data_IF_870030576751
#
_entry.id   IF_870030576751
#
_cell.length_a   1.000
_cell.length_b   1.000
_cell.length_c   1.000
_cell.angle_alpha   90.00
_cell.angle_beta   90.00
_cell.angle_gamma   90.00
#
_symmetry.space_group_name_H-M   'P 1'
#
loop_
_entity.id
_entity.type
_entity.pdbx_description
1 polymer ?
#
# COMPACT_ATOMS: atom_id res chain seq x y z
N UNK A 1 -21.47 -37.38 -48.71
CA UNK A 1 -21.02 -37.75 -47.10
C UNK A 1 -21.44 -36.62 -46.01
N UNK A 2 -22.33 -38.15 -45.42
CA UNK A 2 -24.01 -36.99 -44.70
C UNK A 2 -23.28 -36.70 -43.12
N UNK A 3 -23.28 -35.74 -43.01
CA UNK A 3 -22.95 -35.13 -41.24
C UNK A 3 -24.64 -35.88 -40.89
N UNK A 4 -24.41 -36.60 -40.19
CA UNK A 4 -25.11 -37.58 -38.75
C UNK A 4 -26.05 -36.34 -38.16
N UNK A 5 -27.18 -36.32 -37.77
CA UNK A 5 -28.18 -35.47 -37.05
C UNK A 5 -27.69 -35.82 -35.98
N UNK A 6 -27.16 -36.71 -35.23
CA UNK A 6 -26.89 -37.08 -33.91
C UNK A 6 -25.54 -36.21 -33.67
N UNK A 7 -24.82 -35.97 -35.04
CA UNK A 7 -23.30 -35.46 -34.53
C UNK A 7 -23.59 -33.84 -34.48
N UNK A 8 -24.66 -33.36 -35.53
CA UNK A 8 -25.17 -31.82 -35.30
C UNK A 8 -25.89 -31.41 -34.34
N UNK A 9 -26.53 -31.78 -33.78
CA UNK A 9 -26.80 -32.40 -32.18
C UNK A 9 -26.23 -32.10 -31.41
N UNK A 10 -25.33 -33.30 -31.00
CA UNK A 10 -24.27 -33.16 -30.04
C UNK A 10 -22.77 -31.85 -30.00
N UNK A 11 -23.06 -31.40 -30.99
CA UNK A 11 -21.84 -30.55 -31.33
C UNK A 11 -22.85 -29.12 -31.33
N UNK A 12 -24.38 -28.95 -31.59
CA UNK A 12 -25.28 -27.40 -31.03
C UNK A 12 -25.31 -27.80 -29.29
N UNK A 13 -25.44 -29.07 -28.74
CA UNK A 13 -25.47 -28.88 -27.30
C UNK A 13 -24.22 -28.88 -26.88
N UNK A 14 -23.18 -28.77 -27.11
CA UNK A 14 -21.91 -28.78 -26.60
C UNK A 14 -21.82 -27.10 -26.70
N UNK A 15 -22.18 -26.46 -28.17
CA UNK A 15 -21.97 -24.85 -28.28
C UNK A 15 -22.81 -24.02 -27.12
N UNK A 16 -24.03 -24.43 -27.28
CA UNK A 16 -25.01 -24.03 -26.42
C UNK A 16 -24.39 -24.13 -24.33
N UNK A 17 -24.39 -25.47 -24.20
CA UNK A 17 -23.64 -25.22 -23.18
C UNK A 17 -22.37 -24.30 -22.50
N UNK A 18 -21.39 -24.42 -23.69
CA UNK A 18 -20.30 -23.49 -23.89
C UNK A 18 -21.00 -21.77 -23.18
N UNK A 19 -21.81 -21.47 -24.32
CA UNK A 19 -22.37 -19.86 -24.16
C UNK A 19 -23.23 -19.93 -22.68
N UNK A 20 -23.72 -21.03 -22.03
CA UNK A 20 -24.66 -20.78 -21.25
C UNK A 20 -23.52 -20.86 -19.91
N UNK A 21 -22.37 -21.34 -20.02
CA UNK A 21 -21.66 -21.13 -19.20
C UNK A 21 -20.30 -20.02 -19.35
N UNK A 22 -20.57 -19.01 -20.25
CA UNK A 22 -19.35 -17.70 -20.35
C UNK A 22 -20.03 -17.30 -19.42
N UNK A 23 -18.86 -16.52 -18.39
CA UNK A 23 -18.94 -15.50 -17.49
C UNK A 23 -19.62 -15.64 -16.24
N UNK A 24 -20.32 -17.22 -15.74
CA UNK A 24 -20.99 -17.70 -15.14
C UNK A 24 -20.72 -17.78 -13.34
N UNK A 25 -19.52 -18.07 -13.60
CA UNK A 25 -18.73 -18.22 -11.95
C UNK A 25 -18.37 -17.31 -11.41
N UNK A 26 -18.41 -16.63 -10.14
CA UNK A 26 -17.95 -15.56 -9.48
C UNK A 26 -17.53 -15.82 -8.43
N UNK A 27 -16.73 -14.80 -7.90
CA UNK A 27 -16.28 -14.78 -6.57
C UNK A 27 -16.88 -14.50 -5.71
N UNK A 28 -17.17 -14.48 -4.09
CA UNK A 28 -17.77 -13.85 -3.16
C UNK A 28 -16.83 -13.60 -2.10
N UNK A 29 -16.19 -14.17 -2.26
CA UNK A 29 -15.16 -13.77 -1.43
C UNK A 29 -13.55 -14.52 -1.20
N UNK A 30 -11.82 -13.31 -0.89
CA UNK A 30 -10.81 -14.26 -0.93
C UNK A 30 -10.55 -14.50 0.45
N UNK A 31 -9.63 -15.20 0.88
CA UNK A 31 -8.61 -15.13 2.11
C UNK A 31 -7.77 -15.75 1.65
N UNK A 32 -6.84 -15.09 1.43
CA UNK A 32 -5.11 -16.03 1.57
C UNK A 32 -4.21 -15.59 2.23
N UNK A 33 -3.82 -16.03 3.63
CA UNK A 33 -2.72 -15.84 4.57
C UNK A 33 -1.82 -17.08 4.28
N UNK A 34 -0.79 -16.97 5.44
CA UNK A 34 -0.05 -18.19 5.39
C UNK A 34 -0.36 -19.45 6.42
N UNK A 35 -1.21 -19.11 7.32
CA UNK A 35 -1.98 -20.02 8.06
C UNK A 35 -3.40 -20.82 8.10
N UNK A 36 -4.32 -19.81 6.87
CA UNK A 36 -5.49 -20.49 6.22
C UNK A 36 -5.48 -19.36 4.71
N UNK A 37 -6.14 -20.21 3.86
CA UNK A 37 -6.60 -19.64 2.54
C UNK A 37 -8.32 -20.58 1.81
N UNK A 38 -8.84 -19.95 1.50
CA UNK A 38 -10.44 -19.45 1.25
C UNK A 38 -10.99 -19.13 0.20
N UNK A 39 -11.38 -19.34 -0.80
CA UNK A 39 -12.05 -18.27 -1.55
C UNK A 39 -13.58 -19.01 -2.02
N UNK A 40 -14.61 -18.22 -1.49
CA UNK A 40 -15.61 -18.38 -2.24
C UNK A 40 -16.30 -18.29 -3.21
N UNK A 41 -17.13 -18.90 -3.68
CA UNK A 41 -17.31 -18.95 -5.29
C UNK A 41 -18.63 -19.50 -5.74
N UNK A 42 -19.30 -18.43 -6.42
CA UNK A 42 -21.02 -18.71 -6.72
C UNK A 42 -21.38 -19.65 -8.27
N UNK A 43 -21.91 -20.41 -8.32
CA UNK A 43 -22.25 -20.62 -9.68
C UNK A 43 -23.56 -19.64 -10.13
N UNK A 44 -23.46 -18.81 -10.75
CA UNK A 44 -24.57 -17.78 -11.39
C UNK A 44 -25.21 -18.46 -12.58
N UNK A 45 -24.90 -19.56 -13.34
CA UNK A 45 -25.17 -20.36 -14.25
C UNK A 45 -26.27 -21.14 -14.18
N UNK A 46 -27.26 -21.40 -15.47
CA UNK A 46 -28.14 -22.04 -15.41
C UNK A 46 -28.16 -23.36 -15.49
N UNK A 47 -26.71 -23.25 -15.90
CA UNK A 47 -26.20 -25.34 -15.97
C UNK A 47 -25.42 -25.61 -14.70
N UNK A 48 -24.85 -27.00 -14.50
CA UNK A 48 -24.10 -27.48 -13.27
C UNK A 48 -23.11 -27.07 -14.01
N UNK A 49 -21.50 -26.94 -13.30
CA UNK A 49 -20.02 -26.08 -13.45
C UNK A 49 -19.50 -27.08 -12.75
N UNK A 50 -18.57 -27.60 -12.95
CA UNK A 50 -17.44 -28.27 -12.44
C UNK A 50 -15.89 -27.56 -12.38
N UNK A 51 -15.00 -26.87 -11.33
CA UNK A 51 -14.08 -26.79 -10.85
C UNK A 51 -12.98 -27.13 -11.37
N UNK A 52 -12.02 -27.40 -12.05
CA UNK A 52 -11.12 -28.25 -12.73
C UNK A 52 -9.40 -27.62 -12.47
N UNK A 53 -9.36 -26.79 -11.87
CA UNK A 53 -7.96 -25.86 -11.47
C UNK A 53 -8.23 -24.64 -10.92
N UNK A 54 -6.53 -24.72 -10.30
CA UNK A 54 -7.10 -23.39 -9.46
C UNK A 54 -5.56 -22.42 -9.72
N UNK A 55 -5.14 -21.52 -10.06
CA UNK A 55 -3.91 -21.09 -10.41
C UNK A 55 -3.74 -19.53 -9.56
N UNK A 56 -2.32 -19.21 -9.17
CA UNK A 56 -2.07 -18.16 -8.76
C UNK A 56 -1.14 -17.72 -9.81
N UNK A 57 -1.61 -16.27 -10.32
CA UNK A 57 -1.05 -15.63 -11.63
C UNK A 57 -0.66 -14.41 -11.48
N UNK A 58 0.49 -13.51 -11.96
CA UNK A 58 1.00 -12.23 -11.80
C UNK A 58 -0.69 -11.31 -12.74
N UNK A 59 -0.17 -10.34 -12.27
CA UNK A 59 -1.29 -9.35 -13.09
C UNK A 59 -0.95 -9.71 -14.72
N UNK A 60 0.21 -9.82 -14.64
CA UNK A 60 0.35 -9.90 -16.46
C UNK A 60 0.45 -11.74 -17.07
N UNK A 61 -0.22 -12.48 -15.95
CA UNK A 61 -0.46 -13.74 -16.34
C UNK A 61 0.06 -14.64 -16.13
N UNK A 62 1.42 -14.63 -15.53
CA UNK A 62 2.77 -15.60 -15.49
C UNK A 62 2.49 -16.68 -14.68
N UNK A 63 2.18 -17.44 -14.63
CA UNK A 63 1.85 -18.70 -13.96
C UNK A 63 3.14 -18.78 -12.35
N UNK A 64 2.67 -19.09 -11.25
CA UNK A 64 3.14 -19.02 -10.02
C UNK A 64 3.17 -19.83 -9.19
N UNK A 65 2.24 -20.37 -9.25
CA UNK A 65 1.46 -21.64 -8.38
C UNK A 65 -0.13 -22.33 -8.93
N UNK A 66 -0.02 -24.20 -8.65
CA UNK A 66 -1.53 -24.33 -9.24
C UNK A 66 -1.74 -25.79 -8.53
N UNK A 67 -2.85 -26.13 -8.76
CA UNK A 67 -3.33 -27.13 -8.41
C UNK A 67 -4.53 -27.59 -8.75
N UNK A 68 -4.94 -28.97 -9.63
CA UNK A 68 -3.41 -30.06 -9.61
C UNK A 68 -2.39 -29.70 -9.67
N UNK A 69 -1.50 -30.64 -8.89
CA UNK A 69 -0.18 -30.56 -9.32
C UNK A 69 0.61 -31.02 -10.88
N UNK A 70 -0.46 -31.45 -11.89
CA UNK A 70 -0.64 -31.44 -13.21
C UNK A 70 -1.76 -31.89 -13.46
N UNK A 71 -1.94 -30.79 -14.86
CA UNK A 71 -3.40 -31.11 -15.61
C UNK A 71 -4.15 -30.33 -15.10
N UNK A 72 -5.82 -31.41 -14.48
CA UNK A 72 -6.89 -30.71 -14.93
C UNK A 72 -7.36 -31.98 -13.60
N UNK A 73 -8.41 -32.02 -12.68
CA UNK A 73 -8.89 -32.62 -12.02
C UNK A 73 -10.53 -31.59 -11.47
N UNK A 74 -10.94 -32.40 -11.21
CA UNK A 74 -12.88 -32.60 -10.37
C UNK A 74 -12.62 -32.12 -9.03
N UNK A 75 -12.56 -30.62 -8.93
CA UNK A 75 -12.33 -29.90 -7.63
C UNK A 75 -13.60 -30.28 -6.48
N UNK A 76 -14.69 -29.75 -7.18
CA UNK A 76 -15.80 -29.34 -6.94
C UNK A 76 -16.86 -29.44 -8.12
N UNK A 77 -18.58 -29.64 -7.78
CA UNK A 77 -19.28 -29.62 -8.75
C UNK A 77 -20.38 -28.97 -7.99
N UNK A 78 -20.80 -27.79 -8.84
CA UNK A 78 -21.59 -26.65 -8.65
C UNK A 78 -23.39 -26.58 -9.07
N UNK A 79 -23.85 -26.97 -8.14
CA UNK A 79 -25.39 -26.79 -9.26
C UNK A 79 -25.83 -25.43 -9.34
N UNK A 80 -26.21 -25.34 -10.41
CA UNK A 80 -27.24 -23.47 -10.47
C UNK A 80 -27.68 -22.83 -9.33
N UNK A 81 -27.43 -21.28 -8.67
CA UNK A 81 -27.49 -20.64 -7.64
C UNK A 81 -26.58 -21.04 -6.36
N UNK A 82 -26.27 -22.63 -6.55
CA UNK A 82 -25.30 -22.90 -5.51
C UNK A 82 -23.93 -22.34 -5.19
N UNK A 83 -23.28 -22.12 -4.14
CA UNK A 83 -21.94 -21.62 -3.61
C UNK A 83 -20.80 -23.13 -3.37
N UNK A 84 -19.85 -22.69 -3.17
CA UNK A 84 -18.65 -23.54 -2.75
C UNK A 84 -17.80 -22.63 -2.09
N UNK A 85 -16.87 -23.45 -1.56
CA UNK A 85 -15.61 -22.72 0.07
C UNK A 85 -14.37 -23.94 -0.79
N UNK A 86 -13.64 -23.29 -1.69
CA UNK A 86 -12.31 -23.73 -1.81
C UNK A 86 -11.21 -23.37 -0.64
N UNK A 87 -10.85 -24.48 -0.10
CA UNK A 87 -9.79 -24.55 0.91
C UNK A 87 -8.28 -24.21 0.75
N UNK A 88 -7.31 -24.47 1.98
CA UNK A 88 -6.17 -25.04 1.72
C UNK A 88 -5.73 -25.95 1.22
N UNK A 89 -6.59 -26.66 0.61
CA UNK A 89 -6.11 -28.11 -0.24
C UNK A 89 -6.47 -27.86 -1.77
N UNK A 90 -6.86 -27.00 -2.04
CA UNK A 90 -7.18 -26.48 -3.29
C UNK A 90 -6.28 -25.59 -3.77
N UNK A 91 -6.65 -24.26 -2.90
CA UNK A 91 -5.77 -23.54 -2.83
C UNK A 91 -4.21 -23.27 -2.61
N UNK A 92 -3.39 -23.27 -3.91
CA UNK A 92 -2.10 -23.79 -3.76
C UNK A 92 -1.10 -22.51 -2.83
N UNK A 93 -0.05 -22.38 -2.17
CA UNK A 93 0.88 -21.89 -1.56
C UNK A 93 1.78 -21.23 -2.56
N UNK A 94 1.88 -19.82 -2.63
CA UNK A 94 2.86 -19.74 -3.58
C UNK A 94 4.08 -19.59 -3.05
N UNK A 95 4.99 -20.57 -3.29
CA UNK A 95 6.08 -20.13 -2.71
C UNK A 95 7.35 -19.53 -3.22
N UNK A 96 6.83 -18.93 -4.66
CA UNK A 96 7.73 -17.88 -5.00
C UNK A 96 7.65 -16.73 -5.16
N UNK A 97 6.52 -16.52 -4.22
CA UNK A 97 6.04 -15.29 -4.55
C UNK A 97 6.30 -14.18 -3.41
N UNK A 98 6.40 -13.09 -3.27
CA UNK A 98 6.37 -12.12 -2.44
C UNK A 98 5.49 -11.63 -1.67
N UNK A 99 6.07 -11.53 -0.57
CA UNK A 99 4.82 -10.59 0.34
C UNK A 99 4.68 -9.49 -0.13
N UNK A 100 3.04 -8.91 -0.37
CA UNK A 100 3.20 -7.57 -1.23
C UNK A 100 2.49 -7.92 -2.42
N UNK A 101 3.10 -8.56 -2.98
CA UNK A 101 2.84 -8.99 -4.44
C UNK A 101 1.26 -8.92 -4.73
N UNK A 102 1.26 -8.03 -6.06
CA UNK A 102 -0.81 -7.98 -6.17
C UNK A 102 -0.78 -9.09 -7.25
N UNK A 103 -1.25 -10.32 -6.75
CA UNK A 103 -2.29 -11.92 -7.70
C UNK A 103 -2.97 -11.92 -8.12
N UNK A 104 -3.65 -12.63 -8.72
CA UNK A 104 -4.68 -12.89 -9.11
C UNK A 104 -5.18 -14.05 -8.49
N UNK A 105 -6.21 -14.79 -8.62
CA UNK A 105 -6.29 -16.26 -7.77
C UNK A 105 -7.38 -16.54 -9.42
N UNK A 106 -7.28 -17.76 -10.11
CA UNK A 106 -7.67 -18.06 -11.21
C UNK A 106 -7.81 -19.41 -10.44
N UNK A 107 -9.46 -19.15 -11.23
CA UNK A 107 -10.44 -20.74 -10.97
C UNK A 107 -10.36 -20.90 -12.17
N UNK A 108 -10.12 -22.45 -12.90
CA UNK A 108 -10.55 -22.91 -14.05
C UNK A 108 -12.01 -23.90 -13.69
N UNK A 109 -12.94 -23.58 -14.26
CA UNK A 109 -14.06 -24.25 -14.86
C UNK A 109 -14.87 -24.77 -16.13
N UNK A 110 -15.87 -25.65 -16.04
CA UNK A 110 -16.34 -26.14 -17.38
C UNK A 110 -18.14 -26.62 -17.01
N UNK A 111 -18.83 -26.70 -18.06
CA UNK A 111 -19.86 -27.14 -17.96
C UNK A 111 -19.71 -28.77 -17.33
N UNK A 112 -20.62 -28.99 -16.04
CA UNK A 112 -20.44 -30.21 -15.69
C UNK A 112 -20.26 -31.31 -16.79
N UNK A 113 -21.50 -31.69 -18.01
CA UNK A 113 -21.79 -32.63 -19.05
C UNK A 113 -20.25 -32.68 -19.79
N UNK A 114 -19.55 -31.68 -20.27
CA UNK A 114 -18.67 -31.32 -20.47
C UNK A 114 -17.05 -32.12 -20.24
N UNK A 115 -17.47 -32.25 -19.13
CA UNK A 115 -16.43 -32.24 -18.41
C UNK A 115 -15.92 -34.34 -18.70
N UNK A 116 -14.81 -34.33 -19.05
CA UNK A 116 -14.34 -35.75 -19.41
C UNK A 116 -13.62 -36.17 -18.03
N UNK A 117 -14.33 -37.00 -16.83
CA UNK A 117 -13.34 -37.27 -15.47
C UNK A 117 -12.55 -38.26 -15.46
N UNK A 118 -12.52 -39.36 -16.49
CA UNK A 118 -11.36 -40.53 -16.56
C UNK A 118 -10.57 -39.68 -17.64
N UNK A 119 -10.81 -38.62 -18.46
CA UNK A 119 -9.47 -37.90 -19.15
C UNK A 119 -9.85 -36.40 -19.38
N UNK A 120 -9.27 -35.41 -18.56
CA UNK A 120 -9.73 -34.30 -18.21
C UNK A 120 -9.03 -33.19 -19.37
N UNK A 121 -7.94 -33.76 -19.47
CA UNK A 121 -7.25 -32.90 -20.78
C UNK A 121 -7.96 -33.28 -21.85
N UNK A 122 -8.76 -33.69 -22.11
CA UNK A 122 -9.73 -33.56 -23.75
C UNK A 122 -10.93 -32.49 -23.19
N UNK A 123 -11.50 -32.06 -21.95
CA UNK A 123 -12.22 -30.74 -21.83
C UNK A 123 -11.34 -29.66 -21.84
N UNK A 124 -9.82 -29.82 -22.04
CA UNK A 124 -9.44 -28.46 -21.88
C UNK A 124 -9.50 -27.10 -22.81
N UNK A 125 -9.98 -27.35 -24.20
CA UNK A 125 -10.10 -26.39 -24.88
C UNK A 125 -11.83 -26.08 -24.94
N UNK A 126 -12.70 -27.04 -23.88
CA UNK A 126 -14.14 -25.74 -23.24
C UNK A 126 -13.52 -25.44 -21.97
N UNK A 127 -12.98 -25.87 -21.40
CA UNK A 127 -12.51 -24.72 -19.89
C UNK A 127 -12.68 -23.42 -20.15
N UNK A 128 -13.06 -22.86 -18.97
CA UNK A 128 -12.99 -21.02 -18.49
C UNK A 128 -12.68 -20.94 -17.25
N UNK A 129 -12.22 -19.59 -17.48
CA UNK A 129 -11.42 -19.12 -16.29
C UNK A 129 -12.16 -17.99 -15.48
N UNK A 130 -12.09 -17.85 -14.06
CA UNK A 130 -12.92 -16.60 -13.60
C UNK A 130 -11.36 -15.83 -12.86
N UNK A 131 -10.96 -14.27 -12.56
CA UNK A 131 -10.21 -14.38 -11.83
C UNK A 131 -10.75 -13.12 -10.65
N UNK A 132 -9.82 -13.09 -10.12
CA UNK A 132 -10.05 -12.00 -8.78
C UNK A 132 -8.49 -11.56 -8.38
N UNK A 133 -8.71 -10.37 -7.64
CA UNK A 133 -7.45 -9.89 -7.17
C UNK A 133 -6.92 -10.34 -5.73
N UNK A 134 -5.93 -10.64 -5.65
CA UNK A 134 -5.78 -10.27 -3.99
C UNK A 134 -4.16 -9.99 -3.64
N UNK A 135 -3.78 -9.37 -2.68
CA UNK A 135 -2.37 -9.23 -2.14
C UNK A 135 -1.38 -10.42 -1.18
N UNK A 136 -0.40 -10.82 -1.88
CA UNK A 136 0.13 -12.13 -1.58
C UNK A 136 0.92 -11.57 0.18
N UNK A 137 -0.21 -12.53 0.85
CA UNK A 137 0.19 -12.69 2.82
C UNK A 137 1.60 -12.31 2.62
N UNK A 138 2.53 -11.17 3.51
CA UNK A 138 4.01 -11.39 3.57
C UNK A 138 4.35 -12.31 5.48
N UNK A 139 5.34 -13.37 5.18
CA UNK A 139 5.46 -13.67 6.33
C UNK A 139 5.59 -11.98 7.31
N UNK A 140 5.28 -12.29 8.70
CA UNK A 140 5.95 -11.64 9.86
C UNK A 140 7.09 -11.18 9.63
N UNK A 141 7.58 -9.79 9.00
CA UNK A 141 9.04 -9.50 8.52
C UNK A 141 9.35 -9.44 9.77
N UNK A 142 10.60 -9.27 10.54
CA UNK A 142 11.38 -8.68 11.59
C UNK A 142 11.59 -7.16 10.96
N UNK A 143 11.16 -6.25 11.53
CA UNK A 143 11.83 -4.34 11.44
C UNK A 143 13.33 -4.80 11.23
N UNK A 144 13.79 -4.24 9.95
CA UNK A 144 15.22 -3.65 10.10
C UNK A 144 15.50 -2.93 11.31
N UNK A 145 14.41 -1.88 11.65
CA UNK A 145 14.37 -1.33 13.15
C UNK A 145 13.83 -1.67 14.05
N UNK A 146 14.87 -3.02 14.96
CA UNK A 146 14.17 -3.24 15.74
C UNK A 146 14.75 -2.02 17.01
N UNK A 147 13.17 -1.88 17.72
CA UNK A 147 12.60 -1.51 18.69
C UNK A 147 13.37 -1.79 19.84
N UNK A 148 14.19 -1.85 20.98
CA UNK A 148 15.24 -2.77 21.71
C UNK A 148 13.54 -3.22 22.79
N UNK A 149 13.74 -4.36 23.11
CA UNK A 149 12.78 -5.11 23.97
C UNK A 149 12.16 -4.15 25.24
N UNK A 150 11.24 -4.07 25.47
CA UNK A 150 10.92 -3.13 26.98
C UNK A 150 11.26 -1.88 26.96
N UNK A 151 11.61 -0.86 25.74
CA UNK A 151 12.13 0.39 25.09
C UNK A 151 10.28 1.05 25.39
N UNK A 152 10.15 1.74 25.80
CA UNK A 152 9.05 3.31 24.84
C UNK A 152 9.45 3.58 23.99
N UNK A 153 8.15 3.64 22.89
CA UNK A 153 8.41 3.90 21.74
C UNK A 153 7.68 4.89 21.37
N UNK A 154 7.08 6.19 20.30
CA UNK A 154 6.79 6.82 19.14
C UNK A 154 6.79 6.85 18.23
N UNK A 155 5.45 7.06 17.18
CA UNK A 155 5.32 7.88 15.91
C UNK A 155 4.95 8.82 16.09
N UNK A 156 5.92 9.97 15.45
CA UNK A 156 5.70 11.25 15.08
C UNK A 156 5.37 11.84 13.59
N UNK A 157 4.18 12.75 13.35
CA UNK A 157 4.25 13.39 12.52
C UNK A 157 4.58 15.20 12.34
N UNK A 158 4.88 15.49 11.59
CA UNK A 158 5.55 17.03 11.31
C UNK A 158 4.16 17.82 10.42
N UNK A 159 3.60 17.88 11.16
CA UNK A 159 2.29 18.73 10.45
C UNK A 159 2.35 20.24 9.65
N UNK A 160 2.89 21.01 10.11
CA UNK A 160 3.43 22.45 9.73
C UNK A 160 4.37 22.87 10.04
N UNK A 161 5.86 22.66 10.07
CA UNK A 161 7.05 23.26 9.99
C UNK A 161 7.21 24.46 9.58
N UNK A 162 6.46 24.81 8.26
CA UNK A 162 6.76 26.08 7.62
C UNK A 162 5.48 26.86 6.91
N UNK A 163 5.46 28.03 7.69
CA UNK A 163 4.24 28.75 7.69
C UNK A 163 4.01 29.68 6.49
N UNK A 164 5.02 30.31 6.32
CA UNK A 164 4.95 31.19 4.75
C UNK A 164 5.44 30.82 4.13
N UNK A 165 3.96 30.38 2.80
CA UNK A 165 3.57 29.42 1.79
C UNK A 165 4.68 30.48 0.84
N UNK A 166 4.85 31.59 0.78
CA UNK A 166 5.44 32.65 -0.29
C UNK A 166 7.42 32.08 -0.38
N UNK A 167 7.79 31.98 0.72
CA UNK A 167 9.14 32.18 1.01
C UNK A 167 9.84 30.90 1.38
N UNK A 168 9.16 30.14 1.83
CA UNK A 168 9.76 28.66 2.70
C UNK A 168 10.15 29.07 4.15
N UNK A 169 9.70 30.21 4.72
CA UNK A 169 10.59 30.16 5.74
C UNK A 169 9.30 30.32 6.68
N UNK A 170 10.23 29.91 8.01
CA UNK A 170 9.34 29.76 9.16
C UNK A 170 9.49 31.14 9.91
N UNK A 171 8.15 32.03 10.38
CA UNK A 171 7.52 33.41 10.80
C UNK A 171 8.64 33.39 11.76
N UNK A 172 8.97 35.20 12.18
CA UNK A 172 9.97 35.97 13.45
C UNK A 172 8.96 35.71 14.36
N UNK A 173 9.32 35.37 15.85
CA UNK A 173 8.36 35.49 16.66
C UNK A 173 7.40 36.81 16.52
N UNK A 174 6.49 36.39 17.01
CA UNK A 174 5.82 35.68 17.94
C UNK A 174 4.99 34.21 17.45
N UNK A 175 5.32 34.36 16.00
CA UNK A 175 4.69 33.25 15.31
C UNK A 175 5.17 32.40 14.74
N UNK A 176 6.70 32.06 15.49
CA UNK A 176 7.36 31.10 15.35
C UNK A 176 6.94 29.30 15.84
N UNK A 177 6.20 28.64 15.33
CA UNK A 177 5.75 27.79 15.50
C UNK A 177 6.19 26.42 15.06
N UNK A 178 6.14 25.76 15.89
CA UNK A 178 6.21 24.18 14.81
C UNK A 178 5.70 23.28 15.32
N UNK A 179 4.35 22.44 14.43
CA UNK A 179 3.18 21.68 14.93
C UNK A 179 3.53 20.40 14.75
N UNK A 180 3.46 19.53 15.91
CA UNK A 180 3.67 17.94 15.38
C UNK A 180 2.40 17.48 16.48
N UNK A 181 2.31 15.65 15.98
CA UNK A 181 1.45 15.29 16.53
C UNK A 181 1.87 13.61 16.65
N UNK A 182 0.99 13.14 17.75
CA UNK A 182 2.06 11.50 18.20
C UNK A 182 0.57 10.67 18.06
N UNK A 183 0.79 10.32 16.71
CA UNK A 183 -0.64 9.25 16.37
C UNK A 183 -0.92 7.95 16.93
N UNK A 184 0.51 7.24 17.69
CA UNK A 184 0.54 6.62 18.12
C UNK A 184 1.85 5.92 19.03
N UNK A 185 1.83 4.89 20.00
CA UNK A 185 2.87 4.73 21.28
C UNK A 185 2.58 3.40 21.61
N UNK A 186 3.87 3.42 22.10
CA UNK A 186 3.90 2.34 22.99
C UNK A 186 2.90 2.20 24.40
N UNK A 187 2.78 3.23 24.87
CA UNK A 187 2.48 3.99 26.15
C UNK A 187 1.69 5.19 25.98
N UNK A 188 0.47 5.61 27.17
CA UNK A 188 -0.11 6.69 26.50
C UNK A 188 0.17 7.28 27.90
N UNK A 189 0.79 8.56 27.81
CA UNK A 189 1.20 9.95 28.60
C UNK A 189 1.75 11.01 27.92
N UNK A 190 1.81 12.07 28.81
CA UNK A 190 2.59 13.34 28.40
C UNK A 190 4.17 13.36 28.28
N UNK A 191 4.29 13.45 27.30
CA UNK A 191 6.03 13.50 26.56
C UNK A 191 6.33 14.62 26.42
N UNK A 192 8.11 15.34 26.81
CA UNK A 192 8.78 16.17 26.29
C UNK A 192 9.29 15.81 25.12
N UNK A 193 8.75 16.47 24.50
CA UNK A 193 9.17 16.11 22.03
C UNK A 193 10.61 17.84 22.76
N UNK A 194 11.62 17.27 22.06
CA UNK A 194 12.64 18.15 21.36
C UNK A 194 12.75 18.06 19.74
N UNK A 195 12.79 18.82 19.40
CA UNK A 195 12.89 19.18 18.25
C UNK A 195 14.50 20.60 17.66
N UNK A 196 15.27 19.70 17.21
CA UNK A 196 16.63 20.12 16.52
C UNK A 196 15.91 20.77 14.96
N UNK A 197 16.12 21.86 14.59
CA UNK A 197 15.86 22.50 13.11
C UNK A 197 17.72 22.57 12.69
N UNK A 198 17.96 22.44 11.72
CA UNK A 198 19.18 22.72 11.10
C UNK A 198 18.42 23.42 9.72
N UNK A 199 18.65 24.48 9.26
CA UNK A 199 18.96 25.56 7.94
C UNK A 199 19.94 25.31 6.61
N UNK A 200 19.41 25.31 5.86
CA UNK A 200 20.40 25.58 4.29
C UNK A 200 21.86 25.94 4.59
N UNK A 201 21.77 27.22 5.96
CA UNK A 201 22.99 28.11 5.97
C UNK A 201 23.71 27.11 7.06
N UNK A 202 23.25 26.42 7.49
CA UNK A 202 23.93 25.46 8.84
C UNK A 202 23.63 25.89 10.50
N UNK A 203 22.67 27.22 10.32
CA UNK A 203 22.35 27.75 11.47
C UNK A 203 21.20 26.56 12.45
N UNK A 204 21.89 26.33 13.66
CA UNK A 204 21.26 25.50 14.52
C UNK A 204 19.63 25.87 15.06
N UNK A 205 18.88 25.92 15.57
CA UNK A 205 17.82 26.25 16.48
C UNK A 205 16.79 24.93 16.98
N UNK A 206 16.03 25.13 17.60
CA UNK A 206 15.44 24.14 18.38
C UNK A 206 13.91 24.72 18.81
N UNK A 207 13.06 23.42 18.98
CA UNK A 207 11.29 24.00 19.33
C UNK A 207 11.15 22.97 20.45
N UNK A 208 10.59 22.55 21.35
CA UNK A 208 10.06 22.11 22.45
C UNK A 208 8.23 21.90 23.27
N UNK A 209 8.27 21.54 23.26
CA UNK A 209 6.66 21.17 24.43
C UNK A 209 6.38 20.04 24.94
N UNK A 210 5.77 19.65 25.54
CA UNK A 210 4.72 18.58 25.79
C UNK A 210 3.38 18.21 24.86
N UNK A 211 3.67 17.47 24.53
CA UNK A 211 2.52 16.10 23.87
C UNK A 211 2.09 14.76 23.74
N UNK A 212 0.76 14.99 24.23
CA UNK A 212 0.19 13.37 24.62
C UNK A 212 1.14 12.37 23.82
N UNK A 213 1.44 11.06 24.05
CA UNK A 213 2.31 10.39 23.19
C UNK A 213 1.22 9.09 21.95
N UNK A 214 -0.31 9.19 22.78
CA UNK A 214 -1.09 8.95 22.07
C UNK A 214 -2.23 9.45 21.52
N UNK A 215 -2.69 10.34 20.31
CA UNK A 215 -3.79 10.98 19.94
C UNK A 215 -3.72 11.56 18.70
N UNK A 216 -4.76 12.03 18.53
CA UNK A 216 -5.00 12.89 17.37
C UNK A 216 -4.49 14.98 17.07
N UNK A 217 -4.30 14.84 17.83
CA UNK A 217 -4.18 16.50 18.73
C UNK A 217 -2.93 17.01 17.83
N UNK A 218 -3.22 18.03 16.89
CA UNK A 218 -1.71 18.88 16.82
C UNK A 218 -1.77 19.57 17.82
N UNK A 219 -0.13 19.75 18.19
CA UNK A 219 0.32 20.26 19.71
C UNK A 219 1.44 21.52 18.75
N UNK A 220 1.72 22.45 19.73
CA UNK A 220 2.78 23.20 18.99
C UNK A 220 3.62 23.35 19.51
N UNK A 221 5.03 23.50 19.13
CA UNK A 221 6.30 23.64 19.87
C UNK A 221 6.76 24.80 19.84
N UNK A 222 7.06 25.52 20.43
CA UNK A 222 7.99 26.97 20.07
C UNK A 222 9.51 27.03 21.13
N UNK A 223 10.26 27.65 20.17
CA UNK A 223 11.42 28.07 20.45
C UNK A 223 12.82 29.05 19.19
N UNK A 224 13.74 29.14 19.43
CA UNK A 224 14.38 30.29 18.41
C UNK A 224 14.36 29.51 16.84
N UNK A 225 13.78 29.59 16.12
CA UNK A 225 13.65 28.53 14.77
C UNK A 225 13.33 29.81 14.03
N UNK A 226 12.93 31.27 14.40
CA UNK A 226 12.42 32.04 13.54
C UNK A 226 12.97 32.61 12.57
N UNK A 227 12.78 32.66 11.21
CA UNK A 227 13.52 32.88 9.77
C UNK A 227 14.31 32.43 9.31
N UNK A 228 14.28 30.24 9.86
CA UNK A 228 14.68 29.76 9.25
C UNK A 228 14.37 29.08 8.15
N UNK A 229 14.99 29.24 6.70
CA UNK A 229 14.20 28.92 5.11
C UNK A 229 14.62 27.53 5.07
N UNK A 230 13.65 26.65 4.01
CA UNK A 230 14.08 25.30 3.35
C UNK A 230 15.43 25.38 2.71
N UNK A 231 15.94 24.07 2.44
CA UNK A 231 15.97 23.22 2.94
C UNK A 231 16.13 22.90 4.85
N UNK A 232 15.36 22.74 5.15
CA UNK A 232 15.55 22.05 6.69
C UNK A 232 15.78 20.73 7.05
N UNK A 233 16.57 20.56 7.62
CA UNK A 233 16.60 19.16 8.41
C UNK A 233 16.24 19.49 9.85
N UNK A 234 15.81 18.20 10.03
CA UNK A 234 15.03 18.13 11.29
C UNK A 234 14.80 17.00 11.91
N UNK A 235 15.48 17.16 13.47
CA UNK A 235 15.72 15.81 14.14
C UNK A 235 14.96 15.76 15.47
N UNK A 236 14.11 15.19 15.86
CA UNK A 236 12.98 14.59 16.59
C UNK A 236 13.34 13.73 17.80
N UNK A 237 13.71 14.38 19.39
CA UNK A 237 13.59 13.63 20.40
C UNK A 237 12.57 13.71 21.50
N UNK A 238 12.51 12.27 22.36
CA UNK A 238 11.21 12.33 23.10
C UNK A 238 12.03 11.63 24.45
N UNK A 239 11.41 12.40 25.64
CA UNK A 239 12.13 12.37 26.76
C UNK A 239 12.16 11.02 27.06
N UNK A 240 12.64 9.86 27.25
CA UNK A 240 12.10 8.45 27.69
C UNK A 240 11.22 7.76 26.58
N UNK A 241 11.58 8.31 25.48
CA UNK A 241 10.88 7.37 24.54
C UNK A 241 11.90 7.78 23.14
N UNK A 242 11.89 6.10 22.60
CA UNK A 242 12.36 6.42 21.40
C UNK A 242 11.39 6.22 19.88
N UNK A 243 11.67 7.85 19.72
CA UNK A 243 11.33 8.57 18.20
C UNK A 243 11.52 7.38 16.95
N UNK A 244 10.15 6.47 16.40
CA UNK A 244 10.63 6.06 15.45
C UNK A 244 11.34 6.89 14.31
N UNK A 245 10.54 7.74 13.57
CA UNK A 245 10.47 8.40 12.79
C UNK A 245 11.29 9.96 13.15
N UNK A 246 12.77 9.58 13.59
CA UNK A 246 13.26 10.42 13.96
C UNK A 246 13.71 11.75 13.36
N UNK A 247 13.73 11.28 11.96
CA UNK A 247 14.75 12.25 11.28
C UNK A 247 13.85 12.60 9.88
N UNK A 248 13.43 14.51 9.35
CA UNK A 248 13.06 14.80 8.23
C UNK A 248 13.75 16.03 7.91
N UNK A 249 13.91 15.89 6.56
CA UNK A 249 14.55 16.78 5.48
C UNK A 249 13.18 17.23 4.58
N UNK A 250 13.13 18.34 4.78
CA UNK A 250 12.11 19.29 4.07
C UNK A 250 12.67 20.32 2.84
N UNK A 251 12.90 19.77 1.93
CA UNK A 251 13.19 20.11 0.77
C UNK A 251 12.34 21.70 0.22
N UNK A 252 12.91 22.31 -0.27
CA UNK A 252 12.72 23.23 -1.33
C UNK A 252 13.53 24.45 -1.69
N UNK A 253 13.08 25.20 -2.67
CA UNK A 253 13.93 26.46 -3.70
C UNK A 253 13.26 27.23 -2.70
N UNK A 254 14.12 28.02 -2.11
CA UNK A 254 14.04 29.33 -1.05
C UNK A 254 13.27 30.29 -2.30
N UNK A 255 12.05 31.08 -1.10
CA UNK A 255 11.67 32.14 -2.34
C UNK A 255 10.69 31.79 -3.38
N UNK A 256 10.46 30.43 -3.77
CA UNK A 256 9.95 29.59 -4.80
C UNK A 256 9.04 28.90 -4.40
N UNK A 257 9.09 27.02 -4.23
CA UNK A 257 8.51 26.38 -3.92
C UNK A 257 9.35 25.64 -3.00
N UNK A 258 8.15 24.91 -1.53
CA UNK A 258 8.90 23.68 -0.59
C UNK A 258 7.74 23.07 -0.57
N UNK A 259 8.38 21.92 0.70
CA UNK A 259 7.32 20.90 1.07
C UNK A 259 6.63 21.54 2.55
N UNK A 260 6.17 22.25 2.77
CA UNK A 260 5.56 22.71 3.71
C UNK A 260 4.87 22.20 5.16
N UNK A 261 4.61 20.85 4.53
CA UNK A 261 3.86 19.76 6.00
C UNK A 261 4.15 18.14 5.07
N UNK A 262 4.39 17.08 5.87
CA UNK A 262 4.33 15.97 5.65
C UNK A 262 3.28 15.37 6.62
N UNK A 263 2.74 14.16 5.62
CA UNK A 263 1.81 13.61 6.61
C UNK A 263 1.52 12.33 6.51
N UNK A 264 2.12 10.80 7.50
CA UNK A 264 2.24 9.40 6.66
C UNK A 264 0.92 9.13 7.47
N UNK A 265 0.37 8.34 6.59
CA UNK A 265 -1.21 7.56 6.24
C UNK A 265 -1.15 6.21 6.19
N UNK A 266 -0.92 5.40 7.34
CA UNK A 266 -0.92 4.12 7.73
C UNK A 266 -2.33 3.12 7.96
N UNK A 267 -2.24 1.98 7.74
CA UNK A 267 -3.35 0.55 7.91
C UNK A 267 -2.63 0.18 8.76
N UNK A 268 -3.51 -0.84 9.90
CA UNK A 268 -2.78 -2.20 10.48
C UNK A 268 -3.11 -3.23 9.55
N UNK A 269 -2.13 -4.50 9.34
CA UNK A 269 -2.63 -5.23 8.58
C UNK A 269 -3.02 -6.35 9.48
N UNK A 270 -4.36 -6.91 9.41
CA UNK A 270 -4.93 -7.15 10.56
C UNK A 270 -4.95 -8.97 10.64
N UNK A 271 -3.87 -9.69 9.60
CA UNK A 271 -3.41 -11.28 9.87
C UNK A 271 -2.16 -10.64 10.40
N UNK A 272 -1.37 -10.23 10.10
CA UNK A 272 0.49 -9.63 10.96
C UNK A 272 0.39 -8.95 12.02
N UNK A 273 -0.97 -7.73 12.27
CA UNK A 273 -0.52 -6.56 13.28
C UNK A 273 -0.04 -5.41 12.86
N UNK A 274 0.92 -5.65 12.02
CA UNK A 274 2.07 -4.96 11.25
C UNK A 274 1.09 -3.42 11.24
N UNK A 275 1.76 -2.55 11.35
CA UNK A 275 1.59 -1.11 10.68
C UNK A 275 2.06 -0.89 9.32
N UNK A 276 1.33 -0.65 8.13
CA UNK A 276 1.72 -0.11 6.97
C UNK A 276 1.65 1.07 6.46
N UNK A 277 2.58 1.52 6.39
CA UNK A 277 2.32 2.59 5.67
C UNK A 277 2.16 2.69 3.85
N UNK A 278 0.83 3.35 3.61
CA UNK A 278 0.43 2.96 2.32
C UNK A 278 -0.10 4.37 1.48
N UNK A 279 0.69 5.80 1.89
CA UNK A 279 0.35 6.54 1.50
C UNK A 279 1.01 7.79 2.63
N UNK A 280 2.08 8.71 1.65
CA UNK A 280 2.58 9.92 2.01
C UNK A 280 2.16 11.15 1.80
N UNK A 281 1.68 12.15 2.34
CA UNK A 281 0.41 13.55 1.60
C UNK A 281 1.70 14.21 1.76
N UNK A 282 2.32 15.09 0.70
CA UNK A 282 2.98 16.09 1.05
C UNK A 282 2.27 17.27 0.70
N UNK A 283 2.67 17.80 1.52
CA UNK A 283 1.54 19.96 1.39
C UNK A 283 2.94 20.22 0.63
N UNK A 284 2.65 21.24 -0.35
CA UNK A 284 3.48 21.86 -1.30
C UNK A 284 3.29 23.58 -1.23
N UNK A 285 4.03 24.50 -0.95
CA UNK A 285 3.85 25.70 -0.85
C UNK A 285 4.75 26.45 -1.85
N UNK A 286 3.75 26.98 -2.62
CA UNK A 286 4.76 27.73 -3.54
C UNK A 286 4.36 29.37 -3.52
N UNK A 287 5.22 30.30 -3.96
CA UNK A 287 5.28 31.57 -4.57
C UNK A 287 4.41 31.88 -5.50
N UNK A 288 2.86 32.67 -5.19
CA UNK A 288 1.91 32.56 -6.15
C UNK A 288 2.25 34.11 -7.54
N UNK A 289 3.38 34.55 -7.02
CA UNK A 289 3.57 35.45 -8.23
C UNK A 289 4.59 34.70 -9.43
N UNK A 290 5.12 34.11 -9.05
CA UNK A 290 6.48 33.07 -9.73
C UNK A 290 5.20 31.82 -10.52
N UNK A 291 4.94 31.00 -9.74
CA UNK A 291 4.45 29.77 -9.94
C UNK A 291 5.40 28.85 -10.57
N UNK A 292 5.51 27.60 -11.06
CA UNK A 292 6.13 26.71 -11.93
C UNK A 292 5.56 25.26 -11.88
N UNK A 293 7.19 24.50 -12.64
CA UNK A 293 7.05 23.18 -12.67
C UNK A 293 8.02 22.99 -11.57
N UNK A 294 7.50 21.72 -10.88
CA UNK A 294 8.03 21.28 -9.96
C UNK A 294 8.11 19.48 -9.85
N UNK A 295 9.48 19.09 -9.21
CA UNK A 295 9.59 17.78 -9.32
C UNK A 295 9.75 17.65 -7.81
N UNK A 296 9.06 16.79 -6.99
CA UNK A 296 9.01 16.45 -5.83
C UNK A 296 9.19 14.76 -5.77
N UNK A 297 10.04 14.86 -4.98
CA UNK A 297 10.89 13.87 -4.40
C UNK A 297 10.73 12.77 -3.35
N UNK A 298 10.43 11.73 -3.05
CA UNK A 298 10.10 11.15 -1.53
C UNK A 298 10.86 9.96 -1.34
N UNK A 299 11.51 10.37 -0.70
CA UNK A 299 12.67 9.15 0.11
C UNK A 299 12.40 8.95 1.25
N UNK A 300 12.38 7.36 1.80
CA UNK A 300 11.92 6.95 2.93
C UNK A 300 12.91 5.76 3.04
N UNK A 301 13.93 5.86 4.46
CA UNK A 301 15.04 5.45 4.62
C UNK A 301 14.68 4.31 6.08
N UNK A 302 15.05 3.56 6.14
CA UNK A 302 15.59 2.79 7.45
C UNK A 302 16.76 3.30 8.76
N UNK A 303 16.69 3.00 9.72
CA UNK A 303 17.71 3.08 10.45
C UNK A 303 19.21 2.53 10.03
N UNK A 304 19.14 1.71 8.98
CA UNK A 304 20.81 1.68 8.38
C UNK A 304 20.93 2.32 7.54
N UNK A 305 20.19 3.26 7.35
CA UNK A 305 20.05 4.34 5.73
C UNK A 305 19.97 3.67 4.46
N UNK A 306 19.26 2.59 4.47
CA UNK A 306 18.99 2.00 3.52
C UNK A 306 17.68 2.55 2.68
N UNK A 307 17.71 2.78 1.58
CA UNK A 307 16.34 3.09 0.95
C UNK A 307 15.14 2.58 0.85
N UNK A 308 14.07 2.55 1.44
CA UNK A 308 12.59 1.34 1.48
C UNK A 308 11.86 1.86 0.57
N UNK A 309 11.92 3.19 0.05
CA UNK A 309 11.10 3.87 -0.85
C UNK A 309 11.26 4.92 -1.81
N UNK A 310 11.23 5.16 -2.93
CA UNK A 310 11.22 6.15 -2.88
C UNK A 310 10.66 6.30 -4.32
N UNK A 311 10.08 7.69 -4.96
CA UNK A 311 9.19 8.11 -6.11
C UNK A 311 9.21 9.23 -6.34
N UNK A 312 8.51 10.03 -7.53
CA UNK A 312 8.55 11.25 -7.42
C UNK A 312 7.34 11.55 -8.72
N UNK A 313 6.76 12.74 -8.17
CA UNK A 313 5.44 13.51 -8.33
C UNK A 313 6.05 14.78 -9.42
N UNK A 314 5.40 15.46 -10.29
CA UNK A 314 5.92 16.52 -11.01
C UNK A 314 4.42 17.10 -11.18
N UNK A 315 4.29 18.30 -10.42
CA UNK A 315 3.47 19.46 -10.25
C UNK A 315 3.55 20.48 -10.89
N UNK A 316 2.42 20.89 -12.07
CA UNK A 316 2.35 22.51 -12.11
C UNK A 316 1.51 23.30 -11.63
N UNK A 317 1.92 24.74 -11.04
CA UNK A 317 1.79 25.19 -10.46
C UNK A 317 1.45 26.62 -10.73
N UNK A 318 0.38 26.99 -11.33
CA UNK A 318 -0.41 28.51 -12.23
C UNK A 318 0.00 29.51 -11.23
N UNK A 319 0.55 30.77 -11.75
CA UNK A 319 0.76 31.92 -10.82
C UNK A 319 -1.14 31.96 -10.26
N UNK A 320 -0.55 33.12 -8.99
CA UNK A 320 -2.25 33.10 -8.47
C UNK A 320 -2.50 32.13 -7.46
N UNK A 321 -1.90 30.22 -7.45
CA UNK A 321 -2.09 29.16 -6.82
C UNK A 321 -0.42 29.32 -5.61
N UNK A 322 -0.87 29.11 -4.35
CA UNK A 322 0.20 29.09 -3.21
C UNK A 322 0.21 27.74 -2.81
N UNK A 323 -0.70 26.91 -2.66
CA UNK A 323 -0.43 25.94 -1.74
C UNK A 323 -0.99 24.12 -2.82
N UNK A 324 -0.47 23.37 -2.62
CA UNK A 324 -1.54 22.30 -3.38
C UNK A 324 -0.93 20.32 -2.38
N UNK A 325 -1.75 19.79 -2.54
CA UNK A 325 -1.41 18.58 -1.79
C UNK A 325 -1.36 17.49 -3.00
N UNK A 326 0.32 16.78 -2.37
CA UNK A 326 0.70 15.93 -3.71
C UNK A 326 0.92 14.94 -2.85
N UNK A 327 0.38 13.42 -3.54
CA UNK A 327 -0.25 12.66 -2.83
C UNK A 327 1.36 11.11 -3.28
N UNK A 328 1.91 10.46 -2.55
CA UNK A 328 3.02 9.30 -3.07
C UNK A 328 1.95 8.02 -2.47
N UNK A 329 1.47 7.11 -3.43
CA UNK A 329 1.33 5.63 -3.00
C UNK A 329 2.41 4.83 -2.77
N UNK A 330 2.46 4.30 -1.72
CA UNK A 330 3.52 3.68 -1.20
C UNK A 330 3.21 2.05 -1.18
N UNK A 331 3.58 1.28 -3.04
CA UNK A 331 3.49 0.06 -3.48
C UNK A 331 4.84 -0.25 -4.10
N UNK A 332 4.73 -1.86 -3.07
CA UNK A 332 4.40 -2.22 -1.73
C UNK A 332 4.10 -1.66 -0.96
N UNK A 333 3.36 -1.25 0.50
CA UNK A 333 3.46 -0.73 1.34
C UNK A 333 4.77 -1.19 2.16
N UNK A 334 4.85 0.10 3.23
CA UNK A 334 6.57 -0.16 3.88
C UNK A 334 5.52 -0.03 5.59
N UNK A 335 6.50 -0.80 6.08
CA UNK A 335 6.51 -0.95 7.49
C UNK A 335 6.55 0.56 8.36
N UNK A 336 5.59 0.88 8.88
CA UNK A 336 6.26 2.48 10.04
C UNK A 336 7.42 2.20 10.99
N UNK A 337 7.73 0.81 11.14
CA UNK A 337 8.77 0.71 12.29
C UNK A 337 9.87 0.67 11.56
N UNK A 338 9.94 0.78 10.42
CA UNK A 338 10.85 0.77 9.29
C UNK A 338 11.35 1.98 8.25
N UNK A 339 9.86 2.62 8.84
CA UNK A 339 10.20 4.55 8.81
C UNK A 339 11.09 5.19 9.32
N UNK A 340 12.59 5.44 9.13
CA UNK A 340 13.59 6.23 10.51
C UNK A 340 13.37 7.34 9.93
N UNK A 341 13.73 7.95 8.67
CA UNK A 341 14.70 9.05 7.77
C UNK A 341 13.14 8.84 6.88
N UNK A 342 12.71 10.39 6.91
CA UNK A 342 11.60 10.78 5.43
C UNK A 342 12.22 12.24 4.94
N UNK A 343 12.97 11.99 3.58
CA UNK A 343 12.95 12.82 3.31
C UNK A 343 12.38 13.03 1.89
N UNK A 344 12.12 14.86 1.66
CA UNK A 344 11.49 15.17 0.68
C UNK A 344 12.24 16.26 0.33
N UNK A 345 11.91 16.33 -1.32
CA UNK A 345 12.89 16.87 -2.17
C UNK A 345 12.46 17.65 -2.58
N UNK A 346 12.32 19.45 -3.06
CA UNK A 346 11.73 20.31 -4.19
C UNK A 346 12.62 20.84 -5.07
N UNK A 347 12.17 20.37 -6.51
CA UNK A 347 13.27 21.09 -7.60
C UNK A 347 12.69 21.41 -8.81
N UNK A 348 13.06 22.48 -9.57
CA UNK A 348 12.05 22.53 -10.62
C UNK A 348 12.69 21.83 -12.14
N UNK A 349 11.24 21.21 -12.49
CA UNK A 349 11.13 19.97 -14.14
C UNK A 349 11.74 19.95 -14.82
#
# INVERSE_FOLDING_TARGET
MGISFNDLSNNLNRAVLQVKTSAQLSFEAINYTSSGRSAMLRNVADVPVTLTRVEIVTPEGYLRAYYPSAGFANLSKLMPKQNTTLTDREIPLCGVCVGGERLKLRVWYVATDLFDEANPVFSADEMKFVETIFIYPGGPTLPTCQIPEGSKWLFIDLVDPITFTDSGRIPNPPSNRLFVRAPFASHSENVLLNVVVVNASGAVGGASGTVPSIGNSIVELSGPIGGFVVPLNITVEASGFEVVQRFWKLGGIPYKAHASGVQLWWSVDTATNERLLNVVMVELGVNDLVGGNFVITLTLKDCMGNTVYTSYNTVNMPRGIFSDSVFFDVSPPVRMDDVYEIIVEVNEA
#
